data_IF_569653968115
#
_entry.id   IF_569653968115
#
_cell.length_a   1.000
_cell.length_b   1.000
_cell.length_c   1.000
_cell.angle_alpha   90.00
_cell.angle_beta   90.00
_cell.angle_gamma   90.00
#
_symmetry.space_group_name_H-M   'P 1'
#
loop_
_entity.id
_entity.type
_entity.pdbx_description
1 polymer ?
#
# COMPACT_ATOMS: atom_id res chain seq x y z
N UNK A 1 -7.40 -0.02 28.68
CA UNK A 1 -8.35 0.88 28.30
C UNK A 1 -7.99 0.28 26.92
N UNK A 2 -8.82 -0.31 25.64
CA UNK A 2 -8.78 -0.70 24.07
C UNK A 2 -9.06 1.30 23.56
N UNK A 3 -8.32 1.22 22.35
CA UNK A 3 -8.63 2.37 21.56
C UNK A 3 -10.06 1.87 20.77
N UNK A 4 -10.95 2.29 20.96
CA UNK A 4 -12.51 2.00 20.51
C UNK A 4 -12.41 2.94 19.06
N UNK A 5 -13.45 1.58 18.43
CA UNK A 5 -13.29 2.89 16.83
C UNK A 5 -14.04 4.15 17.17
N UNK A 6 -14.34 4.73 17.95
CA UNK A 6 -14.84 5.93 18.30
C UNK A 6 -13.77 6.72 18.69
N UNK A 7 -12.72 6.38 19.03
CA UNK A 7 -11.47 7.10 19.79
C UNK A 7 -10.63 7.47 18.62
N UNK A 8 -10.84 6.61 17.65
CA UNK A 8 -9.64 6.40 16.41
C UNK A 8 -10.17 7.15 15.68
N UNK A 9 -11.48 7.70 15.48
CA UNK A 9 -12.33 8.50 14.68
C UNK A 9 -12.49 9.94 15.09
N UNK A 10 -12.53 9.73 16.67
CA UNK A 10 -12.41 11.76 17.08
C UNK A 10 -11.08 11.82 16.62
N UNK A 11 -10.04 10.80 16.34
CA UNK A 11 -8.54 11.75 16.49
C UNK A 11 -8.12 11.97 15.07
N UNK A 12 -9.10 10.62 14.09
CA UNK A 12 -8.88 11.09 12.65
C UNK A 12 -9.67 12.08 12.79
N UNK A 13 -10.52 12.82 13.15
CA UNK A 13 -11.29 14.38 12.84
C UNK A 13 -10.11 14.91 13.08
N UNK A 14 -9.63 14.86 14.26
CA UNK A 14 -8.70 16.16 14.58
C UNK A 14 -7.69 16.38 13.75
N UNK A 15 -7.02 14.99 13.62
CA UNK A 15 -6.07 15.50 12.44
C UNK A 15 -6.07 15.46 10.98
N UNK A 16 -7.10 15.42 10.35
CA UNK A 16 -7.95 16.63 9.58
C UNK A 16 -8.33 17.81 9.41
N UNK A 17 -9.28 18.11 10.44
CA UNK A 17 -8.87 19.68 10.36
C UNK A 17 -7.54 20.03 10.63
N UNK A 18 -6.16 19.77 11.70
CA UNK A 18 -5.34 20.15 11.09
C UNK A 18 -4.09 19.98 10.05
N UNK A 19 -4.39 19.15 9.60
CA UNK A 19 -3.79 18.71 7.82
C UNK A 19 -4.99 19.07 6.92
N UNK A 20 -5.98 18.53 7.44
CA UNK A 20 -6.83 18.89 6.39
C UNK A 20 -7.34 17.84 5.27
N UNK A 21 -8.34 17.68 4.87
CA UNK A 21 -8.57 16.47 4.77
C UNK A 21 -8.27 15.72 2.86
N UNK A 22 -7.91 16.53 2.15
CA UNK A 22 -6.74 16.87 1.22
C UNK A 22 -5.53 15.85 1.35
N UNK A 23 -4.94 16.39 2.73
CA UNK A 23 -2.85 15.60 2.72
C UNK A 23 -3.14 14.50 3.07
N UNK A 24 -4.30 13.64 3.61
CA UNK A 24 -3.86 12.81 4.30
C UNK A 24 -3.77 11.58 2.71
N UNK A 25 -4.63 11.66 1.76
CA UNK A 25 -4.76 10.95 0.78
C UNK A 25 -3.54 10.91 -0.03
N UNK A 26 -2.81 12.62 0.17
CA UNK A 26 -1.79 13.07 -1.33
C UNK A 26 -0.74 12.12 -0.68
N UNK A 27 -0.65 11.67 0.65
CA UNK A 27 0.46 11.09 1.37
C UNK A 27 0.55 9.45 1.25
N UNK A 28 -0.57 9.88 1.49
CA UNK A 28 -1.03 8.38 0.99
C UNK A 28 -0.41 7.79 0.02
N UNK A 29 -0.88 8.38 -1.08
CA UNK A 29 -0.66 8.11 -2.63
C UNK A 29 1.09 8.40 -2.70
N UNK A 30 1.89 9.42 -2.30
CA UNK A 30 3.57 8.86 -2.77
C UNK A 30 4.01 8.65 -1.45
N UNK A 31 3.40 7.80 -0.44
CA UNK A 31 3.75 6.58 0.06
C UNK A 31 3.56 5.07 0.13
N UNK A 32 2.51 5.21 -0.81
CA UNK A 32 2.49 3.73 -1.45
C UNK A 32 2.53 3.84 -2.61
N UNK A 33 2.77 4.68 -3.61
CA UNK A 33 4.17 4.70 -4.50
C UNK A 33 5.49 4.55 -4.41
N UNK A 34 5.72 5.15 -2.97
CA UNK A 34 7.31 4.62 -2.40
C UNK A 34 7.82 2.70 -2.21
N UNK A 35 6.81 2.65 -1.19
CA UNK A 35 6.34 1.30 -0.97
C UNK A 35 6.40 0.48 -1.82
N UNK A 36 5.65 0.77 -3.16
CA UNK A 36 5.21 -0.48 -4.29
C UNK A 36 6.63 -0.73 -5.22
N UNK A 37 7.55 0.54 -4.92
CA UNK A 37 8.73 1.08 -6.27
C UNK A 37 9.77 -0.34 -5.27
N UNK A 38 9.36 0.25 -3.82
CA UNK A 38 10.69 -0.50 -2.80
C UNK A 38 10.61 -2.10 -3.00
N UNK A 39 8.97 -2.19 -3.13
CA UNK A 39 8.80 -4.04 -3.01
C UNK A 39 9.02 -4.29 -4.33
N UNK A 40 8.48 -3.52 -5.29
CA UNK A 40 9.51 -4.33 -7.11
C UNK A 40 11.09 -4.30 -6.73
N UNK A 41 11.50 -3.32 -6.09
CA UNK A 41 13.33 -3.50 -5.97
C UNK A 41 13.89 -4.90 -5.13
N UNK A 42 13.11 -4.69 -4.20
CA UNK A 42 13.42 -6.07 -3.34
C UNK A 42 12.85 -7.45 -3.99
N UNK A 43 11.65 -7.83 -4.73
CA UNK A 43 11.47 -8.80 -5.36
C UNK A 43 12.13 -8.93 -6.67
N UNK A 44 12.49 -7.82 -7.02
CA UNK A 44 13.64 -8.18 -8.33
C UNK A 44 15.15 -8.63 -8.25
N UNK A 45 15.43 -8.47 -6.41
CA UNK A 45 16.50 -9.14 -6.39
C UNK A 45 16.64 -10.69 -5.98
N UNK A 46 15.65 -10.81 -5.87
CA UNK A 46 15.37 -12.39 -5.73
C UNK A 46 15.16 -12.69 -7.37
N UNK A 47 16.09 -13.92 -7.96
CA UNK A 47 16.33 -14.75 -9.00
C UNK A 47 14.29 -14.95 -9.23
N UNK A 48 14.17 -14.43 -10.44
CA UNK A 48 12.56 -14.84 -11.19
C UNK A 48 12.30 -16.32 -11.03
N UNK A 49 11.53 -16.37 -9.97
CA UNK A 49 10.62 -18.29 -10.10
C UNK A 49 9.34 -17.89 -10.42
N UNK A 50 8.53 -16.31 -10.39
CA UNK A 50 7.14 -16.40 -10.77
C UNK A 50 6.95 -16.05 -12.28
N UNK A 51 7.80 -15.76 -12.87
CA UNK A 51 7.19 -15.80 -14.72
C UNK A 51 6.90 -16.72 -15.17
N UNK A 52 7.52 -17.83 -14.70
CA UNK A 52 7.55 -18.87 -15.41
C UNK A 52 6.25 -19.65 -15.03
N UNK A 53 5.37 -19.43 -14.27
CA UNK A 53 3.79 -20.33 -13.78
C UNK A 53 3.12 -19.71 -15.02
N UNK A 54 3.07 -18.29 -15.12
CA UNK A 54 1.96 -17.70 -16.09
C UNK A 54 2.24 -17.51 -17.68
N UNK A 55 3.53 -18.32 -18.64
CA UNK A 55 3.37 -19.05 -20.00
C UNK A 55 3.43 -20.33 -19.72
N UNK A 56 3.38 -21.17 -19.19
CA UNK A 56 2.70 -23.16 -19.50
C UNK A 56 1.39 -22.56 -19.35
N UNK A 57 0.78 -22.09 -18.94
CA UNK A 57 -0.96 -22.23 -18.53
C UNK A 57 -1.77 -21.56 -20.01
N UNK A 58 -1.09 -21.56 -21.13
CA UNK A 58 -1.52 -20.68 -22.29
C UNK A 58 -0.78 -21.59 -23.65
N UNK A 59 -0.21 -22.50 -23.29
CA UNK A 59 0.47 -23.35 -24.28
C UNK A 59 -0.53 -24.97 -24.46
N UNK A 60 -1.41 -24.88 -23.43
CA UNK A 60 -2.06 -25.71 -23.39
C UNK A 60 -3.84 -26.19 -23.34
N UNK A 61 -4.38 -24.94 -24.04
CA UNK A 61 -5.47 -24.51 -24.43
C UNK A 61 -5.46 -24.22 -26.25
#
# INVERSE_FOLDING_TARGET
MNLGMGEILVLLTLALLLFGAKRLPEIGRSAGSAIREFKKGFEAGEPEEKEKENRENKREE
#
